data_IF_612215472327
#
_entry.id   IF_612215472327
#
_cell.length_a   1.000
_cell.length_b   1.000
_cell.length_c   1.000
_cell.angle_alpha   90.00
_cell.angle_beta   90.00
_cell.angle_gamma   90.00
#
_symmetry.space_group_name_H-M   'P 1'
#
loop_
_entity.id
_entity.type
_entity.pdbx_description
1 polymer ?
#
# COMPACT_ATOMS: atom_id res chain seq x y z
N UNK A 1 -20.82 24.23 56.30
CA UNK A 1 -19.77 24.11 55.36
C UNK A 1 -20.72 23.29 54.33
N UNK A 2 -21.40 24.13 53.38
CA UNK A 2 -22.61 23.81 52.64
C UNK A 2 -22.06 23.80 51.28
N UNK A 3 -22.30 22.64 50.23
CA UNK A 3 -21.09 22.15 49.59
C UNK A 3 -22.50 22.70 48.61
N UNK A 4 -22.03 23.58 47.29
CA UNK A 4 -22.54 23.71 46.32
C UNK A 4 -22.11 22.54 45.19
N UNK A 5 -23.37 22.32 44.67
CA UNK A 5 -23.51 20.72 43.68
C UNK A 5 -23.61 21.70 42.29
N UNK A 6 -23.03 22.27 41.35
CA UNK A 6 -23.25 22.79 40.12
C UNK A 6 -23.92 21.45 39.44
N UNK A 7 -24.88 22.03 39.30
CA UNK A 7 -25.69 20.77 38.19
C UNK A 7 -25.37 21.50 36.86
N UNK A 8 -24.53 21.07 36.16
CA UNK A 8 -24.61 21.63 34.45
C UNK A 8 -25.38 21.34 33.70
N UNK A 9 -26.26 21.93 32.87
CA UNK A 9 -26.83 21.68 32.02
C UNK A 9 -26.32 20.45 30.73
N UNK A 10 -27.10 19.27 31.03
CA UNK A 10 -27.12 18.59 29.77
C UNK A 10 -27.33 19.24 28.19
N UNK A 11 -26.15 19.22 27.33
CA UNK A 11 -26.24 20.07 26.23
C UNK A 11 -26.93 19.03 25.33
N UNK A 12 -28.30 18.97 25.03
CA UNK A 12 -28.88 17.87 24.52
C UNK A 12 -27.73 17.21 23.52
N UNK A 13 -27.91 15.89 23.23
CA UNK A 13 -27.64 15.19 21.75
C UNK A 13 -28.42 15.75 20.41
N UNK A 14 -28.19 16.69 19.76
CA UNK A 14 -29.15 16.72 18.65
C UNK A 14 -28.78 15.63 17.74
N UNK A 15 -30.21 15.22 17.24
CA UNK A 15 -29.87 13.76 16.31
C UNK A 15 -29.46 14.50 15.14
N UNK A 16 -28.14 13.85 14.33
CA UNK A 16 -27.70 14.20 13.11
C UNK A 16 -28.25 14.28 12.08
N UNK A 17 -28.82 15.24 11.57
CA UNK A 17 -29.76 15.98 10.61
C UNK A 17 -29.65 14.89 9.04
N UNK A 18 -30.18 14.42 9.43
CA UNK A 18 -30.26 13.15 8.14
C UNK A 18 -29.83 14.17 6.63
N UNK A 19 -28.82 13.61 6.09
CA UNK A 19 -28.19 14.35 5.28
C UNK A 19 -29.43 14.36 3.76
N UNK A 20 -29.69 15.48 3.77
CA UNK A 20 -29.77 16.13 2.68
C UNK A 20 -29.53 15.70 1.42
N UNK A 21 -30.57 15.03 0.08
CA UNK A 21 -29.84 14.48 -0.98
C UNK A 21 -29.35 15.70 -1.81
N UNK A 22 -28.14 16.02 -2.17
CA UNK A 22 -28.69 17.32 -3.61
C UNK A 22 -29.67 17.21 -4.57
N UNK A 23 -30.35 18.48 -4.81
CA UNK A 23 -31.33 18.49 -5.47
C UNK A 23 -30.66 18.01 -7.31
N UNK A 24 -31.40 16.71 -7.86
CA UNK A 24 -30.78 16.70 -9.30
C UNK A 24 -30.71 17.91 -10.65
N UNK A 25 -31.27 19.59 -9.89
CA UNK A 25 -30.78 20.49 -10.54
C UNK A 25 -29.32 20.94 -10.45
N UNK A 26 -28.95 20.73 -9.10
CA UNK A 26 -27.88 21.31 -9.21
C UNK A 26 -26.39 20.28 -9.67
N UNK A 27 -27.14 18.72 -10.04
CA UNK A 27 -26.13 18.16 -10.71
C UNK A 27 -25.76 18.47 -12.63
N UNK A 28 -27.63 18.35 -12.77
CA UNK A 28 -27.15 18.58 -14.13
C UNK A 28 -26.99 20.20 -14.01
N UNK A 29 -26.84 21.23 -13.64
CA UNK A 29 -26.13 22.26 -13.59
C UNK A 29 -24.84 22.32 -13.18
N UNK A 30 -24.07 21.27 -12.42
CA UNK A 30 -22.78 21.13 -12.93
C UNK A 30 -22.22 20.44 -14.14
N UNK A 31 -23.37 19.29 -14.75
CA UNK A 31 -22.73 18.71 -16.01
C UNK A 31 -22.54 19.95 -17.48
N UNK A 32 -23.78 20.50 -17.32
CA UNK A 32 -23.43 21.76 -18.25
C UNK A 32 -22.15 22.53 -18.14
N UNK A 33 -21.78 22.75 -16.96
CA UNK A 33 -20.24 23.66 -16.64
C UNK A 33 -18.52 22.48 -16.64
N UNK A 34 -19.44 21.28 -17.08
CA UNK A 34 -18.31 20.44 -17.27
C UNK A 34 -17.88 20.00 -16.04
N UNK A 35 -18.48 19.69 -14.71
CA UNK A 35 -17.89 20.17 -13.15
C UNK A 35 -18.71 18.70 -12.96
N UNK A 36 -17.95 17.43 -12.62
CA UNK A 36 -18.49 16.08 -12.21
C UNK A 36 -18.66 16.54 -10.52
N UNK A 37 -20.15 17.16 -10.23
CA UNK A 37 -20.64 17.30 -8.64
C UNK A 37 -20.46 16.13 -7.47
N UNK A 38 -20.29 15.05 -8.20
CA UNK A 38 -21.02 13.75 -7.41
C UNK A 38 -19.58 13.83 -6.90
N UNK A 39 -18.42 13.37 -7.65
CA UNK A 39 -17.17 12.90 -8.07
C UNK A 39 -16.18 14.53 -6.60
N UNK A 40 -16.54 15.66 -6.67
CA UNK A 40 -16.27 16.65 -6.04
C UNK A 40 -16.98 16.39 -4.41
N UNK A 41 -18.36 15.95 -4.44
CA UNK A 41 -18.99 15.97 -3.16
C UNK A 41 -18.26 14.95 -2.34
N UNK A 42 -17.43 13.92 -3.13
CA UNK A 42 -16.66 12.34 -2.64
C UNK A 42 -15.61 12.64 -2.21
N UNK A 43 -15.02 13.45 -2.93
CA UNK A 43 -13.75 14.10 -2.55
C UNK A 43 -13.66 14.70 -1.46
N UNK A 44 -14.92 16.01 -1.17
CA UNK A 44 -15.00 16.74 0.54
C UNK A 44 -15.44 16.13 1.22
N UNK A 45 -16.16 14.68 1.10
CA UNK A 45 -16.81 14.10 2.40
C UNK A 45 -15.43 12.89 2.69
N UNK A 46 -14.79 12.68 1.88
CA UNK A 46 -13.71 11.48 2.44
C UNK A 46 -12.48 13.16 2.85
N UNK A 47 -12.15 14.03 2.62
CA UNK A 47 -11.60 14.98 3.13
C UNK A 47 -11.86 15.49 4.98
N UNK A 48 -13.15 15.99 4.69
CA UNK A 48 -13.88 16.42 5.94
C UNK A 48 -13.99 14.61 7.34
N UNK A 49 -13.77 13.74 6.73
CA UNK A 49 -13.89 12.78 7.90
C UNK A 49 -12.42 12.43 8.19
N UNK A 50 -11.51 12.54 7.14
CA UNK A 50 -10.13 12.92 7.27
C UNK A 50 -9.89 14.02 8.76
N UNK A 51 -10.43 15.26 8.19
CA UNK A 51 -10.15 16.28 9.26
C UNK A 51 -10.78 16.53 10.61
N UNK A 52 -12.29 15.61 11.06
CA UNK A 52 -12.51 15.32 11.58
C UNK A 52 -11.82 14.09 12.94
N UNK A 53 -11.36 13.15 11.73
CA UNK A 53 -10.36 12.37 12.89
C UNK A 53 -9.08 12.40 13.11
N UNK A 54 -8.49 13.93 12.73
CA UNK A 54 -7.45 14.36 12.99
C UNK A 54 -7.59 15.29 14.58
N UNK A 55 -9.09 15.99 14.88
CA UNK A 55 -9.06 16.31 16.33
C UNK A 55 -9.11 15.38 17.46
N UNK A 56 -9.43 14.20 16.99
CA UNK A 56 -9.86 13.29 17.95
C UNK A 56 -8.48 12.63 18.15
N UNK A 57 -8.11 12.71 19.38
CA UNK A 57 -6.51 12.65 20.01
C UNK A 57 -5.97 11.26 19.39
N UNK A 58 -5.23 10.91 19.15
CA UNK A 58 -4.18 9.61 19.36
C UNK A 58 -4.59 8.38 19.72
N UNK A 59 -4.85 7.68 20.31
CA UNK A 59 -5.50 6.62 20.59
C UNK A 59 -6.36 5.93 19.57
N UNK A 60 -7.34 6.69 18.66
CA UNK A 60 -7.96 6.23 17.39
C UNK A 60 -7.40 5.77 16.57
N UNK A 61 -6.51 6.76 16.55
CA UNK A 61 -5.52 6.20 15.00
C UNK A 61 -5.12 5.02 14.54
N UNK A 62 -4.56 4.59 15.80
CA UNK A 62 -3.79 3.31 15.90
C UNK A 62 -4.58 2.44 15.58
N UNK A 63 -6.02 2.09 16.49
CA UNK A 63 -7.15 1.49 15.97
C UNK A 63 -7.39 1.13 14.81
N UNK A 64 -7.98 2.67 13.97
CA UNK A 64 -8.21 2.70 12.26
C UNK A 64 -7.27 2.29 11.76
N UNK A 65 -5.56 2.55 11.46
CA UNK A 65 -5.25 1.97 10.94
C UNK A 65 -4.66 0.71 10.30
N UNK A 66 -4.98 -0.04 11.70
CA UNK A 66 -5.09 -1.37 12.35
C UNK A 66 -5.90 -1.74 11.38
N UNK A 67 -6.97 -1.63 11.46
CA UNK A 67 -8.86 -1.58 10.73
C UNK A 67 -8.51 -0.98 9.57
N UNK A 68 -7.52 -0.01 8.58
CA UNK A 68 -7.64 0.17 7.19
C UNK A 68 -7.23 -0.74 6.76
N UNK A 69 -5.84 -1.41 7.50
CA UNK A 69 -5.00 -2.53 7.04
C UNK A 69 -5.55 -3.81 6.74
N UNK A 70 -6.48 -4.14 7.89
CA UNK A 70 -6.88 -5.52 8.07
C UNK A 70 -8.12 -5.07 6.66
N UNK A 71 -8.20 -4.35 6.68
CA UNK A 71 -9.57 -4.32 5.55
C UNK A 71 -9.29 -4.16 3.99
N UNK A 72 -7.82 -3.70 4.28
CA UNK A 72 -6.96 -3.84 2.72
C UNK A 72 -6.64 -5.31 2.57
N UNK A 73 -6.38 -5.41 3.72
CA UNK A 73 -6.14 -7.11 3.42
C UNK A 73 -7.19 -8.06 3.49
N UNK A 74 -8.44 -7.70 3.64
CA UNK A 74 -9.46 -8.68 3.11
C UNK A 74 -9.78 -8.68 1.99
N UNK A 75 -9.54 -7.14 1.59
CA UNK A 75 -10.09 -6.83 0.00
C UNK A 75 -8.80 -7.73 -1.28
N UNK A 76 -7.98 -7.62 -0.61
CA UNK A 76 -6.75 -8.46 -1.49
C UNK A 76 -6.58 -9.92 -1.38
N UNK A 77 -7.31 -10.59 -0.31
CA UNK A 77 -7.74 -12.17 -0.25
C UNK A 77 -9.04 -12.13 -0.99
N UNK A 78 -10.02 -11.56 -0.90
CA UNK A 78 -11.30 -11.38 -1.83
C UNK A 78 -10.66 -11.74 -3.50
N UNK A 79 -10.06 -10.25 -3.81
CA UNK A 79 -9.78 -10.04 -5.16
C UNK A 79 -8.94 -11.34 -5.82
N UNK A 80 -8.01 -11.59 -4.83
CA UNK A 80 -7.42 -13.17 -5.38
C UNK A 80 -8.39 -14.66 -5.38
N UNK A 81 -9.39 -14.47 -4.44
CA UNK A 81 -10.27 -15.82 -4.72
C UNK A 81 -11.04 -15.49 -5.91
N UNK A 82 -11.50 -14.04 -6.03
CA UNK A 82 -11.99 -13.95 -7.62
C UNK A 82 -11.51 -14.22 -8.93
N UNK A 83 -9.87 -14.24 -8.51
CA UNK A 83 -8.95 -14.66 -9.70
C UNK A 83 -8.55 -13.50 -10.64
N UNK A 84 -8.68 -12.36 -10.09
CA UNK A 84 -8.58 -10.92 -10.38
C UNK A 84 -7.23 -10.55 -9.95
N UNK A 85 -6.33 -11.19 -11.18
CA UNK A 85 -4.85 -10.46 -10.75
C UNK A 85 -4.80 -9.33 -10.31
N UNK A 86 -4.45 -9.00 -9.58
CA UNK A 86 -4.10 -7.26 -8.84
C UNK A 86 -2.66 -7.64 -9.61
N UNK A 87 -2.34 -6.48 -10.89
CA UNK A 87 -1.44 -6.15 -11.32
C UNK A 87 -0.63 -4.99 -10.67
N UNK A 88 0.99 -5.78 -9.78
CA UNK A 88 1.65 -4.96 -8.75
C UNK A 88 1.80 -3.76 -9.63
N UNK A 89 1.98 -2.79 -8.69
CA UNK A 89 2.25 -1.46 -9.08
C UNK A 89 3.07 -1.43 -9.47
N UNK A 90 3.85 -1.27 -10.80
CA UNK A 90 5.23 -1.21 -11.21
C UNK A 90 6.31 -0.43 -10.92
N UNK A 91 6.22 0.63 -9.84
CA UNK A 91 6.71 1.34 -8.87
C UNK A 91 7.08 0.53 -8.11
N UNK A 92 6.74 -0.34 -7.07
CA UNK A 92 7.06 -1.19 -6.21
C UNK A 92 7.46 -2.60 -6.29
N UNK A 93 7.37 -3.09 -7.65
CA UNK A 93 8.21 -4.16 -8.15
C UNK A 93 9.04 -3.71 -8.54
N UNK A 94 9.62 -2.70 -8.90
CA UNK A 94 11.31 -2.13 -9.26
C UNK A 94 11.82 -1.67 -8.03
N UNK A 95 11.35 -1.22 -6.94
CA UNK A 95 11.70 -0.79 -5.49
C UNK A 95 12.27 -2.69 -4.68
N UNK A 96 10.91 -3.13 -5.31
CA UNK A 96 11.35 -4.64 -4.06
C UNK A 96 12.28 -5.53 -5.16
N UNK A 97 12.35 -5.37 -6.15
CA UNK A 97 13.78 -6.57 -6.70
C UNK A 97 15.21 -5.83 -6.87
N UNK A 98 14.59 -4.33 -6.28
CA UNK A 98 16.46 -3.85 -6.35
C UNK A 98 16.52 -3.86 -5.19
N UNK A 99 15.93 -3.95 -4.34
CA UNK A 99 16.12 -5.00 -2.72
C UNK A 99 16.22 -6.10 -2.62
N UNK A 100 15.92 -6.59 -3.43
CA UNK A 100 16.18 -8.15 -3.42
C UNK A 100 17.73 -8.28 -4.07
N UNK A 101 17.94 -7.64 -5.23
CA UNK A 101 19.73 -8.23 -5.66
C UNK A 101 20.72 -7.43 -4.85
N UNK A 102 20.17 -6.32 -3.81
CA UNK A 102 21.14 -6.03 -2.56
C UNK A 102 21.27 -7.01 -1.34
N UNK A 103 19.96 -8.19 -1.08
CA UNK A 103 20.03 -9.10 -0.22
C UNK A 103 20.78 -10.14 -0.76
N UNK A 104 20.61 -10.33 -2.56
CA UNK A 104 21.34 -11.75 -2.66
C UNK A 104 22.99 -11.94 -2.52
N UNK A 105 23.47 -10.33 -2.33
CA UNK A 105 24.84 -9.82 -2.22
C UNK A 105 25.23 -10.12 -1.14
N UNK A 106 24.44 -10.41 0.36
CA UNK A 106 24.76 -10.86 1.78
C UNK A 106 24.85 -12.30 1.80
N UNK A 107 25.92 -12.87 2.62
CA UNK A 107 26.22 -14.16 2.48
C UNK A 107 27.29 -14.24 3.82
N UNK A 108 25.77 -15.32 4.53
CA UNK A 108 26.49 -15.22 6.18
C UNK A 108 27.72 -16.19 6.33
N UNK A 109 28.66 -15.76 6.96
CA UNK A 109 29.95 -15.83 7.58
C UNK A 109 29.51 -17.71 7.93
N UNK A 110 29.98 -18.94 7.11
CA UNK A 110 29.84 -19.89 7.84
C UNK A 110 30.70 -20.69 8.77
N UNK A 111 31.54 -19.63 8.98
CA UNK A 111 32.40 -20.08 10.62
C UNK A 111 31.64 -19.84 11.65
N UNK A 112 30.88 -18.31 11.96
CA UNK A 112 30.83 -18.49 12.35
C UNK A 112 29.23 -17.79 12.86
N UNK A 113 28.81 -18.67 11.54
CA UNK A 113 26.70 -19.03 11.41
C UNK A 113 26.46 -17.33 11.81
N UNK A 114 26.97 -16.08 11.21
CA UNK A 114 26.48 -14.74 11.24
C UNK A 114 26.82 -14.06 12.59
N UNK A 115 27.22 -15.18 13.65
CA UNK A 115 27.58 -14.38 14.86
C UNK A 115 28.66 -13.29 15.21
N UNK A 116 29.48 -13.55 14.00
CA UNK A 116 31.03 -12.36 14.21
C UNK A 116 31.96 -13.17 15.28
N UNK A 117 31.64 -14.15 16.12
CA UNK A 117 32.11 -14.49 17.08
C UNK A 117 32.25 -16.04 16.99
N UNK A 118 33.68 -16.01 17.70
CA UNK A 118 34.03 -17.82 17.61
C UNK A 118 33.64 -18.49 19.33
N UNK A 119 33.66 -19.02 19.32
CA UNK A 119 33.89 -19.82 20.88
C UNK A 119 34.74 -20.83 21.13
N UNK A 120 36.05 -20.37 21.82
CA UNK A 120 36.60 -21.63 21.89
C UNK A 120 37.10 -21.70 23.47
N UNK A 121 36.91 -22.84 24.06
CA UNK A 121 36.91 -23.17 25.12
C UNK A 121 38.43 -23.69 25.71
N UNK A 122 39.09 -23.12 26.29
CA UNK A 122 40.08 -22.94 27.01
C UNK A 122 40.47 -23.39 28.57
N UNK A 123 40.78 -24.21 28.83
CA UNK A 123 41.12 -24.46 29.78
C UNK A 123 39.55 -24.91 31.01
N UNK A 124 39.04 -25.28 30.32
CA UNK A 124 37.45 -24.87 30.70
C UNK A 124 36.67 -24.42 30.68
N UNK A 125 37.24 -22.41 30.59
CA UNK A 125 36.69 -21.43 30.20
C UNK A 125 36.26 -21.39 29.08
N UNK A 126 35.01 -21.23 28.58
CA UNK A 126 34.24 -20.50 27.13
C UNK A 126 35.09 -18.93 27.17
N UNK A 127 35.69 -19.08 25.80
CA UNK A 127 36.24 -17.34 25.52
C UNK A 127 35.26 -17.35 23.74
N UNK A 128 34.74 -16.00 24.27
CA UNK A 128 34.70 -15.57 22.34
C UNK A 128 35.89 -14.71 21.88
N UNK A 129 36.07 -15.42 20.71
CA UNK A 129 37.12 -14.43 19.93
C UNK A 129 36.51 -14.11 18.44
N UNK A 130 36.93 -12.29 18.09
CA UNK A 130 36.44 -12.02 16.68
C UNK A 130 36.28 -13.27 15.83
N UNK A 131 35.27 -13.32 14.87
CA UNK A 131 35.78 -14.37 13.61
C UNK A 131 36.80 -13.50 12.53
N UNK A 132 38.07 -14.20 12.42
CA UNK A 132 39.08 -13.95 11.76
C UNK A 132 38.60 -13.83 10.25
N UNK A 133 37.60 -14.35 9.55
CA UNK A 133 36.90 -14.66 8.29
C UNK A 133 36.20 -13.32 7.95
N UNK A 134 35.49 -13.25 8.81
CA UNK A 134 34.73 -12.08 8.33
C UNK A 134 35.02 -10.46 9.39
N UNK A 135 35.79 -10.78 10.38
CA UNK A 135 36.28 -9.59 11.20
C UNK A 135 35.55 -8.96 12.44
N UNK A 136 34.97 -10.16 12.97
CA UNK A 136 33.73 -9.70 13.80
C UNK A 136 32.43 -9.44 13.57
N UNK A 137 31.82 -9.33 12.36
CA UNK A 137 30.93 -8.46 11.79
C UNK A 137 29.95 -9.81 11.46
N UNK A 138 29.91 -10.80 10.68
CA UNK A 138 29.37 -12.10 10.53
C UNK A 138 28.95 -12.02 9.04
N UNK A 139 28.42 -11.28 8.54
CA UNK A 139 27.85 -10.76 7.15
C UNK A 139 29.45 -10.92 6.32
N UNK A 140 29.40 -11.73 4.83
CA UNK A 140 30.06 -11.04 4.34
C UNK A 140 29.28 -10.56 2.85
N UNK A 141 29.65 -10.06 1.82
CA UNK A 141 29.64 -9.21 0.73
C UNK A 141 30.12 -9.84 -0.29
N UNK A 142 28.96 -10.63 -1.19
CA UNK A 142 29.47 -11.44 -2.76
C UNK A 142 29.72 -10.05 -3.66
N UNK A 143 30.86 -10.13 -4.07
CA UNK A 143 31.14 -8.52 -4.93
C UNK A 143 30.74 -9.06 -6.72
N UNK A 144 31.21 -8.53 -7.39
CA UNK A 144 30.07 -9.53 -8.49
C UNK A 144 31.31 -9.97 -9.31
N UNK A 145 32.54 -10.10 -9.45
CA UNK A 145 33.24 -11.49 -9.27
C UNK A 145 33.32 -12.27 -8.86
N UNK A 146 32.54 -12.76 -8.08
CA UNK A 146 32.02 -13.54 -6.96
C UNK A 146 32.73 -14.12 -5.82
N UNK A 147 33.85 -13.04 -5.65
CA UNK A 147 34.65 -12.94 -4.53
C UNK A 147 34.08 -11.90 -3.35
N UNK A 148 34.33 -12.98 -1.85
CA UNK A 148 33.37 -12.41 -1.01
C UNK A 148 34.79 -11.26 -0.67
N UNK A 149 33.63 -9.89 -0.31
CA UNK A 149 34.53 -9.06 0.65
C UNK A 149 34.22 -8.86 2.04
N UNK A 150 35.04 -7.97 2.68
CA UNK A 150 34.44 -7.89 3.60
C UNK A 150 33.83 -6.54 4.04
N UNK A 151 33.33 -6.46 5.07
CA UNK A 151 32.58 -5.14 5.68
C UNK A 151 32.89 -4.52 5.39
N UNK A 152 34.30 -3.97 5.59
CA UNK A 152 35.62 -2.66 5.96
C UNK A 152 35.96 -2.56 4.66
N UNK A 153 35.55 -3.31 3.80
CA UNK A 153 36.25 -3.27 2.01
C UNK A 153 34.79 -3.02 1.21
N UNK A 154 33.43 -3.31 1.24
CA UNK A 154 32.44 -3.18 0.92
C UNK A 154 32.24 -2.04 0.37
N UNK A 155 31.86 -2.01 -1.46
CA UNK A 155 31.66 -1.10 -1.82
C UNK A 155 30.74 0.29 -0.80
N UNK A 156 30.95 1.14 -0.12
CA UNK A 156 29.85 2.24 0.47
C UNK A 156 29.22 2.40 0.07
N UNK A 157 28.27 2.17 -0.19
CA UNK A 157 26.95 2.32 -1.25
C UNK A 157 26.28 3.51 -0.51
N UNK A 158 27.37 4.49 -1.19
CA UNK A 158 26.56 5.79 -0.82
C UNK A 158 25.29 6.05 -0.32
N UNK A 159 24.82 6.55 0.21
CA UNK A 159 23.34 7.19 0.51
C UNK A 159 23.14 7.69 -0.79
N UNK A 160 23.85 8.02 -1.32
CA UNK A 160 23.40 9.32 -2.78
C UNK A 160 23.24 9.03 -4.02
N UNK A 161 23.62 7.14 -4.22
CA UNK A 161 23.62 6.43 -5.08
C UNK A 161 22.03 6.01 -5.71
N UNK A 162 21.20 6.86 -4.77
CA UNK A 162 19.76 6.75 -4.91
C UNK A 162 19.62 7.89 -6.07
N UNK A 163 20.35 7.72 -7.16
CA UNK A 163 19.76 8.90 -8.60
C UNK A 163 18.56 8.44 -9.15
N UNK A 164 17.72 9.14 -8.21
CA UNK A 164 16.15 8.95 -8.91
C UNK A 164 15.98 9.10 -10.17
N UNK A 165 16.94 9.88 -11.25
CA UNK A 165 16.96 10.45 -12.34
C UNK A 165 17.30 8.59 -13.35
N UNK A 166 18.55 7.75 -12.62
CA UNK A 166 18.43 6.44 -13.08
C UNK A 166 17.42 5.37 -13.33
N UNK A 167 16.67 5.63 -12.42
CA UNK A 167 15.51 4.76 -12.05
C UNK A 167 14.01 5.09 -12.92
N UNK A 168 13.87 6.58 -12.85
CA UNK A 168 13.04 7.08 -13.74
C UNK A 168 13.26 6.32 -15.63
N UNK A 169 14.93 6.97 -15.74
CA UNK A 169 15.32 6.28 -17.26
C UNK A 169 15.14 4.61 -17.68
N UNK A 170 15.56 3.95 -16.86
CA UNK A 170 15.20 2.34 -16.93
C UNK A 170 14.04 2.14 -16.79
N UNK A 171 12.77 2.85 -16.05
CA UNK A 171 11.52 2.76 -15.89
C UNK A 171 10.56 3.23 -16.83
N UNK A 172 11.52 4.61 -17.81
CA UNK A 172 10.86 4.13 -19.20
C UNK A 172 11.06 3.62 -20.12
N UNK A 173 12.39 2.77 -20.32
CA UNK A 173 13.16 2.14 -21.28
C UNK A 173 11.98 0.72 -21.17
N UNK A 174 12.09 0.63 -19.73
CA UNK A 174 11.09 -0.77 -19.77
C UNK A 174 9.35 -0.57 -19.83
N UNK A 175 9.39 0.71 -19.83
CA UNK A 175 7.53 1.13 -20.15
C UNK A 175 7.14 0.85 -21.62
N UNK A 176 8.45 1.08 -22.51
CA UNK A 176 8.64 1.23 -23.99
C UNK A 176 8.82 0.15 -24.38
N UNK A 177 9.64 -1.07 -24.19
CA UNK A 177 9.86 -2.53 -24.40
C UNK A 177 8.90 -3.13 -24.08
N UNK A 178 8.00 -3.10 -23.17
CA UNK A 178 6.69 -3.83 -22.66
C UNK A 178 5.50 -3.47 -23.71
N UNK A 179 5.54 -2.41 -24.60
CA UNK A 179 4.99 -2.76 -25.80
C UNK A 179 3.32 -2.37 -25.08
N UNK A 180 3.08 -1.83 -24.07
CA UNK A 180 1.29 -1.55 -23.30
C UNK A 180 1.45 0.31 -24.56
N UNK A 181 0.99 0.07 -25.58
CA UNK A 181 0.41 0.71 -26.47
C UNK A 181 -0.05 0.48 -27.32
N UNK A 182 -2.23 0.98 -26.67
CA UNK A 182 -2.83 1.23 -27.20
C UNK A 182 -4.10 -0.23 -27.41
N UNK A 183 -3.58 -1.34 -27.21
CA UNK A 183 -4.32 -2.35 -27.74
C UNK A 183 -6.07 -2.47 -26.36
N UNK A 184 -5.69 -2.06 -25.03
CA UNK A 184 -6.05 -2.24 -24.19
C UNK A 184 -7.24 -1.13 -24.27
N UNK A 185 -7.53 -0.41 -25.08
CA UNK A 185 -8.78 0.41 -25.06
C UNK A 185 -10.03 -0.01 -26.27
N UNK A 186 -9.67 -0.90 -27.09
CA UNK A 186 -9.81 -1.39 -28.08
C UNK A 186 -10.70 -2.64 -27.77
N UNK A 187 -10.26 -3.15 -26.41
CA UNK A 187 -10.82 -4.12 -25.74
C UNK A 187 -11.91 -3.99 -24.72
N UNK A 188 -11.98 -2.76 -24.32
CA UNK A 188 -13.11 -2.22 -23.27
C UNK A 188 -14.40 -1.84 -24.13
N UNK A 189 -13.93 -1.40 -25.22
CA UNK A 189 -15.43 -0.86 -26.16
C UNK A 189 -16.13 -2.01 -26.37
N UNK A 190 -15.34 -2.96 -26.93
CA UNK A 190 -16.06 -4.42 -27.43
C UNK A 190 -16.52 -5.15 -25.89
N UNK A 191 -16.35 -4.71 -24.70
CA UNK A 191 -17.05 -5.80 -23.80
C UNK A 191 -18.77 -4.62 -23.85
N UNK A 192 -18.08 -3.33 -23.84
CA UNK A 192 -19.66 -2.38 -23.32
C UNK A 192 -20.74 -2.82 -24.31
N UNK A 193 -20.64 -3.18 -25.77
CA UNK A 193 -21.47 -3.37 -26.75
C UNK A 193 -22.01 -4.56 -26.29
N UNK A 194 -21.33 -5.64 -25.86
CA UNK A 194 -22.12 -6.66 -25.06
C UNK A 194 -22.79 -6.76 -23.81
N UNK A 195 -22.72 -5.97 -22.86
CA UNK A 195 -23.49 -5.85 -21.89
C UNK A 195 -24.95 -5.25 -22.11
N UNK A 196 -24.46 -4.05 -23.21
CA UNK A 196 -26.19 -3.17 -23.35
C UNK A 196 -26.96 -4.32 -23.94
N UNK A 197 -26.45 -5.29 -24.65
CA UNK A 197 -27.27 -6.24 -25.50
C UNK A 197 -28.49 -7.33 -24.03
N UNK A 198 -27.13 -7.61 -23.39
CA UNK A 198 -28.11 -8.79 -22.23
C UNK A 198 -29.19 -7.44 -21.65
N UNK A 199 -29.37 -6.34 -21.57
CA UNK A 199 -29.98 -5.40 -20.96
C UNK A 199 -31.78 -5.52 -21.42
N UNK A 200 -31.89 -5.85 -22.13
CA UNK A 200 -33.13 -6.09 -23.04
C UNK A 200 -33.72 -6.82 -23.14
N UNK A 201 -33.57 -8.49 -22.67
CA UNK A 201 -34.35 -8.87 -22.18
C UNK A 201 -35.10 -9.63 -20.95
N UNK A 202 -35.45 -8.45 -20.35
CA UNK A 202 -36.39 -8.79 -18.62
C UNK A 202 -37.44 -7.86 -18.12
N UNK A 203 -37.94 -7.71 -19.00
CA UNK A 203 -39.13 -6.45 -18.92
C UNK A 203 -40.30 -6.83 -18.94
N UNK A 204 -40.52 -8.48 -19.27
CA UNK A 204 -41.76 -8.86 -19.39
C UNK A 204 -42.44 -10.54 -18.70
N UNK A 205 -42.14 -9.52 -17.01
CA UNK A 205 -42.52 -10.25 -16.06
C UNK A 205 -43.91 -9.53 -15.20
N UNK A 206 -44.80 -9.28 -15.80
CA UNK A 206 -45.99 -8.47 -15.64
C UNK A 206 -47.06 -9.54 -14.48
N UNK A 207 -46.64 -9.30 -12.84
CA UNK A 207 -47.39 -10.01 -12.23
C UNK A 207 -48.86 -10.46 -12.62
N UNK A 208 -49.32 -11.35 -12.39
CA UNK A 208 -50.91 -11.74 -12.78
C UNK A 208 -52.34 -11.03 -11.94
N UNK A 209 -53.16 -10.15 -12.88
CA UNK A 209 -54.38 -9.74 -11.48
C UNK A 209 -54.76 -10.95 -10.78
N UNK A 210 -54.57 -10.61 -9.50
CA UNK A 210 -55.70 -11.03 -8.37
C UNK A 210 -56.96 -11.14 -8.17
N UNK A 211 -57.54 -12.01 -8.80
CA UNK A 211 -59.12 -11.47 -8.34
C UNK A 211 -59.70 -11.38 -7.08
#
# INVERSE_FOLDING_TARGET
>A
MSGFNENLPNTGNKPPRAATSIGEDVIAAGASVGVDVEKLRNKYLSQKLVSNLAASGGEDEIKLKQQLQDAQRMREMEARANGVVVEPNKEEVVKNEAGKKRLDNIIVCARCSGQGLVRQTYNFQIRESNCEECEGEGILYKGENGVLLKPSQAPQVSAEAYNVEGIEKMARELAESCGVTNQQESNMHSRIAMAESASQMNNDDEPPPIM
#
